data_IF_256000646572
#
_entry.id   IF_256000646572
#
_cell.length_a   1.000
_cell.length_b   1.000
_cell.length_c   1.000
_cell.angle_alpha   90.00
_cell.angle_beta   90.00
_cell.angle_gamma   90.00
#
_symmetry.space_group_name_H-M   'P 1'
#
loop_
_entity.id
_entity.type
_entity.pdbx_description
1 polymer ?
#
# COMPACT_ATOMS: atom_id res chain seq x y z
N UNK A 1 -6.70 3.13 -18.22
CA UNK A 1 -6.05 3.49 -17.19
C UNK A 1 -7.48 3.71 -16.06
N UNK A 2 -7.33 3.10 -14.96
CA UNK A 2 -8.56 2.72 -14.24
C UNK A 2 -8.36 4.13 -13.28
N UNK A 3 -8.38 5.53 -13.57
CA UNK A 3 -8.07 6.66 -12.61
C UNK A 3 -9.21 6.35 -11.43
N UNK A 4 -9.85 5.52 -11.28
CA UNK A 4 -10.95 5.28 -9.88
C UNK A 4 -9.95 4.73 -8.93
N UNK A 5 -9.33 3.36 -9.71
CA UNK A 5 -8.26 2.53 -9.27
C UNK A 5 -7.23 3.42 -8.67
N UNK A 6 -6.79 4.31 -9.10
CA UNK A 6 -5.39 5.05 -8.97
C UNK A 6 -5.64 6.23 -8.24
N UNK A 7 -7.24 7.02 -8.10
CA UNK A 7 -6.79 7.37 -6.78
C UNK A 7 -7.37 7.09 -5.39
N UNK A 8 -8.18 5.85 -5.79
CA UNK A 8 -8.17 4.86 -4.11
C UNK A 8 -6.81 5.09 -3.92
N UNK A 9 -5.90 4.24 -4.16
CA UNK A 9 -4.64 3.83 -3.73
C UNK A 9 -4.14 5.37 -3.43
N UNK A 10 -3.89 6.47 -4.42
CA UNK A 10 -3.45 7.78 -4.28
C UNK A 10 -3.79 8.50 -2.65
N UNK A 11 -4.98 8.56 -2.66
CA UNK A 11 -5.52 8.98 -2.09
C UNK A 11 -5.46 8.75 -0.19
N UNK A 12 -5.62 7.50 -0.44
CA UNK A 12 -5.28 6.23 1.00
C UNK A 12 -3.84 6.94 1.45
N UNK A 13 -2.73 7.23 0.20
CA UNK A 13 -1.55 7.12 0.54
C UNK A 13 -1.35 8.62 1.35
N UNK A 14 -1.90 9.39 0.91
CA UNK A 14 -1.79 10.78 0.55
C UNK A 14 -2.36 11.14 2.33
N UNK A 15 -3.34 10.72 2.95
CA UNK A 15 -4.39 10.88 3.80
C UNK A 15 -3.21 10.45 4.77
N UNK A 16 -3.00 8.87 4.85
CA UNK A 16 -1.91 8.80 5.82
C UNK A 16 -0.40 9.38 5.70
N UNK A 17 0.28 9.53 4.61
CA UNK A 17 1.53 10.70 4.57
C UNK A 17 1.01 11.73 5.74
N UNK A 18 -0.23 12.79 5.43
CA UNK A 18 -0.67 13.90 6.18
C UNK A 18 -0.72 13.66 7.41
N UNK A 19 -1.34 12.38 7.81
CA UNK A 19 -1.44 12.19 9.21
C UNK A 19 -0.20 11.65 9.80
N UNK A 20 0.50 11.48 9.54
CA UNK A 20 1.95 11.06 10.15
C UNK A 20 2.96 12.13 10.50
N UNK A 21 2.88 12.65 9.13
CA UNK A 21 3.86 14.23 9.20
C UNK A 21 3.18 14.98 10.26
N UNK A 22 1.69 15.28 10.10
CA UNK A 22 1.30 15.74 11.14
C UNK A 22 1.49 15.47 12.38
N UNK A 23 1.38 14.74 13.25
CA UNK A 23 1.52 13.71 14.38
C UNK A 23 3.02 14.07 14.97
N UNK A 24 3.96 13.40 14.24
CA UNK A 24 5.57 13.41 14.10
C UNK A 24 5.54 15.12 14.74
N UNK A 25 4.90 15.77 13.57
CA UNK A 25 5.26 16.89 13.72
C UNK A 25 5.02 18.05 15.05
N UNK A 26 3.65 17.76 15.52
CA UNK A 26 3.05 18.34 16.70
C UNK A 26 3.45 17.34 17.92
N UNK A 27 3.89 16.40 17.70
CA UNK A 27 4.86 15.31 19.40
C UNK A 27 6.08 16.92 19.15
N UNK A 28 6.79 16.32 17.92
CA UNK A 28 8.27 17.09 18.04
C UNK A 28 8.47 18.62 18.24
N UNK A 29 7.50 19.23 18.27
CA UNK A 29 7.04 20.84 18.65
C UNK A 29 6.35 20.92 19.93
N UNK A 30 5.70 20.02 20.36
CA UNK A 30 5.53 20.31 21.69
C UNK A 30 5.66 19.66 22.98
N UNK A 31 7.21 20.25 23.78
CA UNK A 31 7.58 19.06 24.53
C UNK A 31 7.05 18.74 25.84
N UNK A 32 5.40 19.47 26.22
CA UNK A 32 4.27 19.15 27.25
C UNK A 32 4.08 17.41 26.74
N UNK A 33 3.80 16.95 24.90
CA UNK A 33 3.50 16.02 24.79
C UNK A 33 4.61 14.54 24.63
N UNK A 34 5.74 14.91 24.80
CA UNK A 34 6.98 14.29 24.91
C UNK A 34 7.16 13.46 25.45
N UNK A 35 6.45 13.06 26.73
CA UNK A 35 6.42 12.15 28.05
C UNK A 35 4.88 11.97 28.53
N UNK A 36 3.94 12.09 27.67
CA UNK A 36 2.23 12.48 27.93
C UNK A 36 1.83 11.01 28.27
N UNK A 37 1.35 11.00 29.38
CA UNK A 37 0.88 9.59 29.88
C UNK A 37 -1.00 9.93 29.21
N UNK A 38 -1.20 9.01 28.86
CA UNK A 38 -2.81 8.75 27.80
C UNK A 38 -3.49 7.75 28.94
N UNK A 39 -2.43 6.71 29.01
CA UNK A 39 -3.35 5.66 29.61
C UNK A 39 -2.42 5.47 30.40
N UNK A 40 -2.30 5.47 32.17
CA UNK A 40 -1.64 5.21 33.01
C UNK A 40 -1.08 3.26 32.99
N UNK A 41 0.41 2.71 32.89
CA UNK A 41 0.82 1.87 32.81
C UNK A 41 0.82 1.30 31.56
N UNK A 42 -0.33 1.91 30.27
CA UNK A 42 -0.58 1.33 28.67
C UNK A 42 -0.49 2.23 27.86
N UNK A 43 -0.40 3.57 27.63
CA UNK A 43 -0.36 3.93 26.56
C UNK A 43 0.27 5.49 26.92
N UNK A 44 1.14 5.49 26.53
CA UNK A 44 2.08 6.87 26.22
C UNK A 44 2.52 7.81 25.29
N UNK A 45 2.64 8.74 25.22
CA UNK A 45 3.21 9.35 24.31
C UNK A 45 4.46 9.90 24.47
N UNK A 46 5.81 8.90 24.27
CA UNK A 46 7.04 8.82 24.29
C UNK A 46 8.25 9.70 23.77
N UNK A 47 8.20 10.89 22.77
CA UNK A 47 9.35 11.05 21.85
C UNK A 47 10.63 10.33 21.53
N UNK A 48 10.75 9.83 20.93
CA UNK A 48 12.02 8.97 20.07
C UNK A 48 12.87 9.15 19.03
N UNK A 49 13.41 9.16 18.60
CA UNK A 49 14.58 9.39 17.20
C UNK A 49 14.80 7.58 16.60
N UNK A 50 14.40 6.97 15.78
CA UNK A 50 14.89 6.07 15.39
C UNK A 50 15.88 6.03 14.16
N UNK A 51 17.14 5.51 14.49
CA UNK A 51 18.14 5.31 13.40
C UNK A 51 18.03 4.47 12.41
N UNK A 52 17.19 3.61 12.53
CA UNK A 52 16.92 2.33 12.03
C UNK A 52 17.32 0.83 13.14
N UNK A 53 17.77 1.28 14.50
CA UNK A 53 17.49 0.00 15.30
C UNK A 53 16.46 -0.65 15.38
N UNK A 54 16.05 -1.73 15.47
CA UNK A 54 14.91 -3.36 15.45
C UNK A 54 15.57 -3.74 17.12
N UNK A 55 14.88 -3.74 18.40
CA UNK A 55 14.65 -4.57 19.64
C UNK A 55 16.38 -3.71 20.10
N UNK A 56 16.66 -2.72 19.98
CA UNK A 56 18.41 -1.74 20.60
C UNK A 56 19.12 -2.49 19.46
N UNK A 57 18.87 -3.26 18.56
CA UNK A 57 20.35 -3.85 17.57
C UNK A 57 20.59 -2.78 16.32
N UNK A 58 21.52 -2.20 16.11
CA UNK A 58 21.61 -1.60 15.19
C UNK A 58 22.40 -2.53 14.02
N UNK A 59 22.31 -2.81 12.77
CA UNK A 59 22.01 -3.64 11.62
C UNK A 59 22.84 -3.10 10.73
N UNK A 60 22.45 -1.51 10.26
CA UNK A 60 23.00 -0.94 8.84
C UNK A 60 22.92 0.96 9.52
N UNK A 61 23.78 1.11 8.88
CA UNK A 61 23.68 2.62 8.94
C UNK A 61 22.54 3.55 8.03
N UNK A 62 21.93 4.60 9.01
CA UNK A 62 20.56 5.21 8.36
C UNK A 62 20.67 5.09 7.09
N UNK A 63 21.71 5.91 5.99
CA UNK A 63 21.37 5.82 4.79
C UNK A 63 20.71 4.75 3.84
N UNK A 64 21.85 3.99 4.25
CA UNK A 64 21.58 2.34 4.00
C UNK A 64 20.50 2.01 4.08
N UNK A 65 19.78 1.75 5.16
CA UNK A 65 18.41 1.53 5.63
C UNK A 65 17.26 2.43 4.59
N UNK A 66 17.75 4.24 4.98
CA UNK A 66 16.80 4.93 3.86
C UNK A 66 16.82 4.43 2.14
N UNK A 67 17.92 3.79 1.92
CA UNK A 67 17.71 3.72 0.52
C UNK A 67 17.29 2.42 0.29
N UNK A 68 17.37 1.49 1.20
CA UNK A 68 16.36 0.27 0.51
C UNK A 68 15.31 0.08 1.02
N UNK A 69 14.69 0.97 2.06
CA UNK A 69 13.18 1.49 2.38
C UNK A 69 12.60 2.07 0.67
N UNK A 70 13.77 3.65 0.42
CA UNK A 70 13.14 3.80 -0.77
C UNK A 70 13.17 2.66 -2.06
N UNK A 71 13.93 1.67 -2.41
CA UNK A 71 14.48 0.95 -3.02
C UNK A 71 13.33 0.31 -3.27
N UNK A 72 12.60 -0.77 -1.99
CA UNK A 72 10.95 -1.07 -1.58
C UNK A 72 10.01 -0.47 -2.33
N UNK A 73 9.93 0.72 -1.44
CA UNK A 73 8.89 1.40 -1.64
C UNK A 73 8.53 1.75 -3.28
N UNK A 74 9.51 1.75 -4.27
CA UNK A 74 9.43 2.05 -5.21
C UNK A 74 9.07 0.53 -6.37
N UNK A 75 9.52 -0.31 -5.76
CA UNK A 75 9.38 -1.72 -6.22
C UNK A 75 7.74 -2.30 -5.75
N UNK A 76 7.66 -1.74 -4.68
CA UNK A 76 6.13 -2.18 -4.83
C UNK A 76 5.34 -1.63 -5.17
N UNK A 77 5.64 0.13 -5.59
CA UNK A 77 4.72 1.00 -6.51
C UNK A 77 4.57 0.55 -8.00
N UNK A 78 5.32 0.01 -8.01
CA UNK A 78 6.21 -0.20 -9.58
C UNK A 78 5.21 -1.88 -9.65
N UNK A 79 5.30 -2.60 -8.98
CA UNK A 79 4.73 -4.22 -8.69
C UNK A 79 2.60 -3.77 -9.10
N UNK A 80 2.68 -2.56 -8.23
CA UNK A 80 1.06 -2.73 -8.13
C UNK A 80 0.39 -1.97 -9.48
N UNK A 81 1.43 -0.71 -9.94
CA UNK A 81 0.70 -0.42 -11.55
C UNK A 81 1.09 -1.39 -12.40
N UNK A 82 1.82 -2.24 -12.42
CA UNK A 82 1.44 -3.01 -13.33
C UNK A 82 0.32 -3.78 -12.97
N UNK A 83 0.21 -4.40 -12.29
CA UNK A 83 -1.33 -5.24 -11.81
C UNK A 83 -2.80 -4.81 -11.78
N UNK A 84 -2.84 -3.18 -11.73
CA UNK A 84 -3.41 -2.32 -10.81
C UNK A 84 -5.09 -3.07 -11.98
N UNK A 85 -5.15 -2.80 -12.91
CA UNK A 85 -6.05 -2.75 -13.56
C UNK A 85 -7.51 -4.59 -13.02
N UNK A 86 -6.05 -5.08 -12.49
CA UNK A 86 -6.81 -6.29 -11.87
C UNK A 86 -7.03 -6.35 -10.36
N UNK A 87 -6.33 -5.30 -10.21
CA UNK A 87 -6.13 -5.23 -8.52
C UNK A 87 -7.31 -4.67 -7.51
N UNK A 88 -7.99 -5.45 -6.55
CA UNK A 88 -9.43 -5.01 -6.09
C UNK A 88 -9.57 -3.76 -5.27
N UNK A 89 -10.67 -3.33 -5.03
CA UNK A 89 -10.81 -1.96 -3.91
C UNK A 89 -10.13 -1.78 -2.96
N UNK A 90 -10.10 -3.21 -1.84
CA UNK A 90 -9.43 -3.28 -0.76
C UNK A 90 -8.28 -3.78 -0.99
N UNK A 91 -7.77 -4.37 -1.82
CA UNK A 91 -6.34 -4.36 -2.03
C UNK A 91 -5.38 -3.29 -2.20
N UNK A 92 -6.47 -2.15 -2.87
CA UNK A 92 -5.21 -0.86 -3.49
C UNK A 92 -5.69 -0.08 -1.99
N UNK A 93 -6.50 -0.09 -1.78
CA UNK A 93 -6.87 0.54 0.04
C UNK A 93 -5.49 0.17 0.97
N UNK A 94 -5.52 -1.36 1.26
CA UNK A 94 -4.33 -1.45 1.83
C UNK A 94 -2.67 -1.73 1.34
N UNK A 95 -3.05 -1.33 0.19
CA UNK A 95 -1.67 -0.85 -1.04
C UNK A 95 -1.57 0.80 -0.30
N UNK A 96 -2.46 1.32 -0.57
CA UNK A 96 -2.25 2.57 0.07
C UNK A 96 -1.89 2.91 1.20
N UNK A 97 -2.47 2.23 2.27
CA UNK A 97 -1.66 2.30 3.49
C UNK A 97 -0.23 1.77 3.66
N UNK A 98 0.30 1.39 3.00
CA UNK A 98 1.46 0.36 2.98
C UNK A 98 2.54 1.65 2.55
N UNK A 99 2.09 2.10 0.85
CA UNK A 99 2.50 3.31 0.05
C UNK A 99 2.82 4.48 1.31
N UNK A 100 1.76 5.07 1.84
CA UNK A 100 1.91 6.10 2.66
C UNK A 100 2.66 5.99 4.10
N UNK A 101 2.92 5.04 4.76
CA UNK A 101 3.08 4.49 5.97
C UNK A 101 4.45 4.79 5.51
N UNK A 102 5.18 4.00 4.50
CA UNK A 102 6.37 3.73 3.97
C UNK A 102 7.06 5.51 3.75
N UNK A 103 6.20 6.21 2.95
CA UNK A 103 6.72 7.10 2.49
C UNK A 103 6.37 8.31 3.85
N UNK A 104 5.76 8.43 4.62
CA UNK A 104 5.73 8.90 6.23
C UNK A 104 7.38 8.63 6.98
N UNK A 105 7.96 7.72 6.89
CA UNK A 105 9.03 7.06 7.29
C UNK A 105 10.13 7.57 6.50
N UNK A 106 9.97 7.28 4.98
CA UNK A 106 11.09 7.87 4.86
C UNK A 106 11.05 8.90 4.46
N UNK A 107 10.00 10.14 4.50
CA UNK A 107 10.08 11.93 5.01
C UNK A 107 10.91 11.91 5.70
N UNK A 108 10.82 11.26 7.41
CA UNK A 108 11.55 11.26 7.93
C UNK A 108 13.04 11.62 7.77
N UNK A 109 13.53 10.53 7.17
CA UNK A 109 14.51 9.58 6.33
C UNK A 109 15.57 10.65 6.13
N UNK A 110 14.68 11.75 5.12
CA UNK A 110 15.12 12.40 4.08
C UNK A 110 15.50 14.03 4.70
N UNK A 111 14.20 14.21 5.50
CA UNK A 111 14.16 15.70 6.11
C UNK A 111 15.09 15.71 7.54
N UNK A 112 14.22 15.14 8.30
CA UNK A 112 14.79 15.18 9.61
C UNK A 112 15.72 15.95 10.19
N UNK A 113 16.96 14.97 9.57
CA UNK A 113 18.64 15.04 9.63
C UNK A 113 18.83 16.75 9.52
N UNK A 114 18.05 17.10 8.29
CA UNK A 114 18.17 18.50 7.71
C UNK A 114 17.35 19.93 8.37
N UNK A 115 16.20 19.23 8.98
CA UNK A 115 15.10 19.99 9.84
C UNK A 115 16.26 20.48 11.45
N UNK A 116 16.69 19.39 11.86
CA UNK A 116 16.95 19.84 12.94
C UNK A 116 18.47 19.87 13.29
N UNK A 117 19.38 19.73 11.95
CA UNK A 117 20.69 20.17 12.14
C UNK A 117 21.85 18.96 11.99
N UNK A 118 21.34 17.98 12.41
CA UNK A 118 22.37 16.84 12.69
C UNK A 118 22.87 16.19 11.45
N UNK A 119 22.39 15.91 10.59
CA UNK A 119 22.69 15.12 9.81
C UNK A 119 22.49 15.92 8.02
N UNK A 120 22.56 15.36 7.16
CA UNK A 120 22.53 15.22 5.71
C UNK A 120 20.78 14.60 4.94
N UNK A 121 21.22 15.09 3.84
CA UNK A 121 20.01 13.93 3.06
C UNK A 121 19.93 11.95 3.56
N UNK A 122 18.88 11.80 4.05
CA UNK A 122 18.61 10.14 3.89
C UNK A 122 19.65 9.70 5.50
N UNK A 123 20.07 11.04 6.08
CA UNK A 123 20.61 10.62 7.27
C UNK A 123 19.64 10.88 9.19
N UNK A 124 18.39 11.61 8.60
CA UNK A 124 17.54 11.31 9.22
C UNK A 124 16.96 9.84 10.22
N UNK A 125 16.68 10.69 11.48
CA UNK A 125 16.18 9.40 12.13
C UNK A 125 14.14 9.46 11.55
N UNK A 126 14.26 8.15 12.44
CA UNK A 126 12.43 8.36 12.26
C UNK A 126 11.83 8.58 13.30
N UNK A 127 10.34 9.04 13.17
CA UNK A 127 10.26 9.99 14.57
C UNK A 127 9.25 8.89 15.25
N UNK A 128 9.54 8.40 16.31
CA UNK A 128 8.33 7.38 16.81
C UNK A 128 8.27 8.08 18.42
N UNK A 129 6.64 7.85 18.40
CA UNK A 129 5.97 8.45 19.85
C UNK A 129 5.37 7.85 20.77
N UNK A 130 3.99 7.04 19.59
CA UNK A 130 3.45 6.36 20.43
C UNK A 130 3.93 5.00 21.32
N UNK A 131 4.34 5.14 22.29
CA UNK A 131 4.75 4.05 23.46
C UNK A 131 3.68 3.43 23.99
N UNK A 132 3.28 2.22 23.57
CA UNK A 132 2.42 1.19 23.64
C UNK A 132 3.44 0.37 24.64
N UNK A 133 2.89 0.05 26.83
CA UNK A 133 3.09 -0.83 26.65
C UNK A 133 2.35 -1.82 27.60
N UNK A 134 2.74 -2.95 27.71
CA UNK A 134 1.93 -4.15 28.11
C UNK A 134 2.66 -4.68 29.46
N UNK A 135 1.75 -4.22 30.78
CA UNK A 135 2.44 -4.95 31.90
C UNK A 135 1.51 -5.98 32.27
N UNK A 136 2.19 -7.33 32.16
CA UNK A 136 2.07 -8.63 33.13
C UNK A 136 2.10 -8.46 34.37
N UNK A 137 2.02 -8.71 35.79
CA UNK A 137 2.75 -8.02 36.67
C UNK A 137 4.04 -7.13 37.10
N UNK A 138 5.65 -7.66 37.16
CA UNK A 138 5.99 -7.03 37.56
C UNK A 138 6.83 -6.85 36.08
N UNK A 139 6.19 -7.58 34.94
CA UNK A 139 7.21 -7.76 33.64
C UNK A 139 6.32 -6.57 32.50
N UNK A 140 7.20 -6.04 31.72
CA UNK A 140 6.72 -4.96 30.47
C UNK A 140 7.59 -5.83 29.46
N UNK A 141 5.90 -6.29 29.12
CA UNK A 141 5.61 -7.29 27.89
C UNK A 141 6.12 -7.13 26.31
N UNK A 142 5.40 -5.68 26.34
CA UNK A 142 5.01 -4.99 24.68
C UNK A 142 6.06 -4.04 25.12
N UNK A 143 7.34 -3.12 25.35
CA UNK A 143 7.81 -2.31 25.41
C UNK A 143 8.46 -1.40 23.80
N UNK A 144 6.75 -1.26 22.95
CA UNK A 144 7.13 -0.61 21.86
C UNK A 144 6.73 0.61 21.44
N UNK A 145 7.70 1.42 20.54
CA UNK A 145 7.55 2.38 20.59
C UNK A 145 7.41 2.69 19.02
N UNK A 146 6.27 3.24 18.49
CA UNK A 146 6.32 3.38 16.66
C UNK A 146 5.12 4.77 16.17
N UNK A 147 4.69 4.95 15.29
CA UNK A 147 4.80 6.38 14.75
C UNK A 147 3.27 5.73 13.95
N UNK A 148 2.30 6.42 13.80
CA UNK A 148 1.10 6.45 12.89
C UNK A 148 1.64 5.21 11.32
N UNK A 149 2.41 5.78 11.15
CA UNK A 149 3.04 5.12 9.61
C UNK A 149 3.09 3.81 9.96
N UNK A 150 3.77 3.31 10.97
CA UNK A 150 3.99 1.65 11.10
C UNK A 150 2.28 1.23 11.73
N UNK A 151 1.48 2.00 12.06
CA UNK A 151 0.12 1.42 12.68
C UNK A 151 -0.53 1.35 11.00
N UNK A 152 -0.07 2.15 9.86
CA UNK A 152 -1.22 2.17 9.11
C UNK A 152 -0.31 1.06 8.50
N UNK A 153 0.71 0.63 8.38
CA UNK A 153 1.53 -0.43 7.73
C UNK A 153 1.09 -2.12 8.54
N UNK A 154 1.10 -1.50 9.91
CA UNK A 154 0.60 -3.21 10.38
C UNK A 154 -1.31 -3.62 10.26
N UNK A 155 -1.86 -2.70 10.14
CA UNK A 155 -2.97 -2.98 9.85
C UNK A 155 -3.39 -3.04 8.75
N UNK A 156 -2.57 -2.72 7.28
CA UNK A 156 -2.71 -3.59 6.20
C UNK A 156 -1.70 -4.54 5.68
N UNK A 157 -1.10 -5.03 6.34
CA UNK A 157 -0.31 -6.36 6.75
C UNK A 157 -1.03 -7.68 7.32
N UNK A 158 -1.93 -7.08 8.50
CA UNK A 158 -2.81 -7.90 8.69
C UNK A 158 -4.13 -7.89 8.21
N UNK A 159 -4.84 -7.09 7.28
CA UNK A 159 -6.00 -7.18 7.06
C UNK A 159 -5.26 -7.87 5.43
N UNK A 160 -4.45 -7.96 4.62
CA UNK A 160 -4.17 -8.85 3.66
C UNK A 160 -3.59 -10.47 4.35
N UNK A 161 -3.13 -10.64 5.77
CA UNK A 161 -3.18 -11.95 5.99
C UNK A 161 -4.37 -12.67 6.34
N UNK A 162 -5.81 -11.79 6.87
CA UNK A 162 -6.64 -12.25 7.51
C UNK A 162 -7.78 -12.32 6.61
N UNK A 163 -8.29 -11.24 5.43
CA UNK A 163 -8.88 -11.04 4.73
C UNK A 163 -8.99 -11.26 3.22
N UNK A 164 -7.52 -12.21 2.78
CA UNK A 164 -7.14 -12.96 1.67
C UNK A 164 -7.80 -12.62 0.65
N UNK A 165 -8.94 -14.02 0.95
CA UNK A 165 -9.73 -14.59 0.22
C UNK A 165 -10.48 -13.40 -0.08
N UNK A 166 -10.90 -12.73 0.90
CA UNK A 166 -12.04 -11.52 0.34
C UNK A 166 -11.55 -10.15 -1.01
N UNK A 167 -10.40 -10.03 -0.14
CA UNK A 167 -9.54 -8.80 -0.73
C UNK A 167 -9.11 -9.48 -2.05
N UNK A 168 -9.09 -10.49 -2.60
CA UNK A 168 -8.47 -11.20 -4.04
C UNK A 168 -9.56 -11.74 -4.63
N UNK A 169 -11.21 -12.47 -4.36
CA UNK A 169 -12.07 -12.55 -4.50
C UNK A 169 -12.67 -11.89 -5.68
N UNK A 170 -12.67 -10.44 -5.93
CA UNK A 170 -13.55 -9.55 -7.35
C UNK A 170 -12.95 -10.15 -8.34
N UNK A 171 -11.60 -10.98 -8.20
CA UNK A 171 -10.94 -11.83 -9.70
C UNK A 171 -12.13 -12.91 -10.43
N UNK A 172 -11.80 -13.76 -9.88
CA UNK A 172 -12.25 -15.19 -9.72
C UNK A 172 -13.88 -14.95 -10.65
N UNK A 173 -14.42 -14.10 -9.72
CA UNK A 173 -16.06 -14.09 -10.40
C UNK A 173 -15.97 -13.03 -11.58
N UNK A 174 -15.34 -12.56 -11.72
CA UNK A 174 -15.07 -11.69 -13.08
C UNK A 174 -14.69 -12.44 -14.31
N UNK A 175 -13.58 -13.38 -14.16
CA UNK A 175 -13.34 -14.19 -15.26
C UNK A 175 -14.32 -15.94 -15.16
N UNK A 176 -15.02 -15.90 -14.44
CA UNK A 176 -16.03 -16.90 -14.61
C UNK A 176 -17.44 -16.38 -15.27
N UNK A 177 -17.59 -14.72 -15.17
CA UNK A 177 -18.73 -14.47 -15.46
C UNK A 177 -18.22 -13.61 -17.04
N UNK A 178 -17.11 -13.31 -17.41
CA UNK A 178 -16.75 -12.70 -18.67
C UNK A 178 -16.45 -14.08 -19.58
N UNK A 179 -16.23 -15.87 -18.89
CA UNK A 179 -16.67 -17.08 -19.88
C UNK A 179 -17.98 -17.53 -19.77
N UNK A 180 -19.40 -16.59 -19.43
CA UNK A 180 -20.38 -16.97 -19.57
C UNK A 180 -20.81 -15.98 -20.12
N UNK A 181 -20.45 -15.07 -20.77
CA UNK A 181 -21.22 -14.33 -22.22
C UNK A 181 -21.51 -15.33 -23.22
N UNK A 182 -22.96 -15.46 -23.49
CA UNK A 182 -23.24 -16.23 -24.41
C UNK A 182 -22.83 -15.93 -26.15
N UNK A 183 -22.12 -16.38 -27.18
CA UNK A 183 -22.53 -16.46 -28.69
C UNK A 183 -23.63 -16.45 -29.23
N UNK A 184 -24.12 -15.30 -28.68
CA UNK A 184 -25.74 -14.98 -29.84
C UNK A 184 -24.99 -13.54 -30.86
N UNK A 185 -24.43 -14.54 -31.98
CA UNK A 185 -24.13 -14.47 -33.29
C UNK A 185 -25.68 -14.38 -33.39
N UNK A 186 -26.02 -13.27 -34.45
CA UNK A 186 -27.04 -13.80 -35.15
C UNK A 186 -27.16 -14.72 -36.33
N UNK A 187 -28.07 -16.58 -36.27
CA UNK A 187 -27.96 -16.68 -37.60
C UNK A 187 -28.48 -16.71 -38.86
N UNK A 188 -27.35 -16.23 -39.67
CA UNK A 188 -27.72 -16.06 -40.89
C UNK A 188 -27.67 -17.26 -41.41
N UNK A 189 -28.91 -17.96 -42.04
CA UNK A 189 -28.85 -19.02 -42.87
C UNK A 189 -28.87 -18.32 -44.23
N UNK A 190 -28.03 -18.13 -44.91
CA UNK A 190 -27.53 -18.58 -46.15
C UNK A 190 -27.90 -19.69 -46.83
N UNK A 191 -29.85 -19.42 -47.50
CA UNK A 191 -30.42 -20.29 -48.40
C UNK A 191 -29.28 -20.58 -49.38
N UNK A 192 -28.74 -21.42 -49.93
CA UNK A 192 -28.12 -21.52 -50.89
C UNK A 192 -28.86 -22.86 -51.82
N UNK A 193 -29.88 -22.44 -53.32
CA UNK A 193 -30.09 -23.07 -53.94
C UNK A 193 -29.12 -23.43 -54.86
N UNK A 194 -28.99 -24.73 -54.60
CA UNK A 194 -28.18 -25.19 -55.95
C UNK A 194 -28.82 -25.72 -57.14
N UNK A 195 -29.35 -24.98 -58.76
CA UNK A 195 -29.52 -25.42 -59.77
C UNK A 195 -28.45 -25.95 -60.81
N UNK A 196 -27.85 -26.90 -60.91
CA UNK A 196 -26.89 -27.19 -61.81
C UNK A 196 -27.52 -27.58 -62.89
N UNK A 197 -28.02 -27.11 -64.23
CA UNK A 197 -27.67 -27.91 -65.94
C UNK A 197 -29.19 -27.88 -66.84
N UNK A 198 -28.84 -27.48 -67.31
CA UNK A 198 -28.83 -28.11 -68.84
C UNK A 198 -28.25 -27.35 -70.47
N UNK A 199 -27.27 -27.90 -70.93
CA UNK A 199 -27.32 -27.95 -72.75
C UNK A 199 -27.59 -27.13 -73.12
N UNK A 200 -26.83 -26.73 -74.35
CA UNK A 200 -27.22 -26.64 -75.52
C UNK A 200 -26.65 -25.89 -76.64
N UNK A 201 -25.18 -25.63 -77.16
CA UNK A 201 -25.47 -26.03 -79.03
C UNK A 201 -26.22 -24.35 -79.33
N UNK A 202 -24.82 -24.00 -80.41
CA UNK A 202 -24.87 -23.85 -82.24
C UNK A 202 -24.95 -22.07 -81.27
N UNK A 203 -24.59 -21.22 -82.35
CA UNK A 203 -23.36 -20.79 -83.56
C UNK A 203 -23.60 -18.88 -83.96
N UNK A 204 -22.53 -18.82 -84.94
CA UNK A 204 -22.37 -17.99 -85.58
C UNK A 204 -22.95 -16.57 -85.74
N UNK A 205 -22.68 -15.42 -85.31
CA UNK A 205 -21.69 -14.35 -85.75
C UNK A 205 -21.52 -13.63 -85.22
#
# INVERSE_FOLDING_TARGET
MNRKKISVLGITAFIVLLIDQYTKWLIRTTPSLQNYTIIDGWLEFYYTQNPGMALGIEILSTPVISSIAIAATLGIIIYIMLGIKESTTGYLVCMGLIIGGALGNISDRIFIGLIEGYGGVLEGHVVDFIYFSLRINDWTVFPYIFNVADVAISIAIISLLVFNKWIFIDHEQNEAEASKEPDNAPDISVDIESEGGKEGSSSAI
#
